data_IF_938374319605
#
_entry.id   IF_938374319605
#
_cell.length_a   1.000
_cell.length_b   1.000
_cell.length_c   1.000
_cell.angle_alpha   90.00
_cell.angle_beta   90.00
_cell.angle_gamma   90.00
#
_symmetry.space_group_name_H-M   'P 1'
#
loop_
_entity.id
_entity.type
_entity.pdbx_description
1 polymer ?
#
# COMPACT_ATOMS: atom_id res chain seq x y z
N UNK A 1 0.57 -21.37 -16.00
CA UNK A 1 0.05 -20.74 -14.94
C UNK A 1 0.31 -20.25 -14.16
N UNK A 2 -0.25 -18.54 -14.63
CA UNK A 2 0.77 -17.39 -13.76
C UNK A 2 -0.12 -17.18 -12.73
N UNK A 3 0.77 -17.40 -11.66
CA UNK A 3 0.98 -17.46 -10.36
C UNK A 3 0.94 -15.86 -9.64
N UNK A 4 -0.34 -15.34 -9.75
CA UNK A 4 -0.21 -13.93 -9.76
C UNK A 4 -0.91 -13.80 -7.88
N UNK A 5 -0.15 -12.68 -7.46
CA UNK A 5 -0.17 -12.18 -5.90
C UNK A 5 -1.39 -11.69 -5.07
N UNK A 6 -2.32 -11.90 -4.38
CA UNK A 6 -3.23 -11.01 -4.09
C UNK A 6 -3.00 -10.25 -3.01
N UNK A 7 -2.95 -9.04 -2.79
CA UNK A 7 -2.81 -8.03 -1.33
C UNK A 7 -4.11 -7.67 -0.99
N UNK A 8 -4.60 -7.86 0.07
CA UNK A 8 -6.04 -6.92 1.25
C UNK A 8 -5.48 -6.00 2.16
N UNK A 9 -6.07 -4.91 1.17
CA UNK A 9 -5.76 -3.78 2.32
C UNK A 9 -4.58 -2.54 1.35
N UNK A 10 -5.09 -1.53 1.03
CA UNK A 10 -4.48 -0.47 0.22
C UNK A 10 -3.68 0.77 1.44
N UNK A 11 -3.54 0.07 3.23
CA UNK A 11 -2.59 0.80 3.79
C UNK A 11 -0.90 1.11 3.13
N UNK A 12 -0.54 1.81 3.85
CA UNK A 12 1.09 1.86 3.77
C UNK A 12 1.21 0.59 3.62
N UNK A 13 1.49 -0.20 4.57
CA UNK A 13 2.04 -1.59 4.83
C UNK A 13 1.88 -2.72 3.34
N UNK A 14 0.34 -2.58 2.97
CA UNK A 14 -0.09 -3.35 1.67
C UNK A 14 0.26 -2.60 0.15
N UNK A 15 0.53 -1.01 0.20
CA UNK A 15 1.11 -0.47 -1.19
C UNK A 15 2.73 -0.88 -0.92
N UNK A 16 3.50 -0.71 0.33
CA UNK A 16 4.49 -1.16 0.12
C UNK A 16 4.94 -2.97 -0.26
N UNK A 17 4.20 -3.98 0.33
CA UNK A 17 4.20 -5.10 0.39
C UNK A 17 4.28 -5.44 -1.80
N UNK A 18 3.48 -4.04 -2.41
CA UNK A 18 2.97 -4.85 -3.77
C UNK A 18 3.77 -4.78 -4.24
N UNK A 19 4.94 -3.15 -3.91
CA UNK A 19 5.86 -2.75 -4.70
C UNK A 19 6.91 -3.55 -4.59
N UNK A 20 7.22 -4.06 -3.18
CA UNK A 20 8.20 -5.19 -3.37
C UNK A 20 8.17 -6.54 -4.35
N UNK A 21 7.03 -6.54 -4.54
CA UNK A 21 6.11 -7.96 -4.96
C UNK A 21 6.62 -7.60 -6.42
N UNK A 22 6.27 -6.12 -6.67
CA UNK A 22 6.20 -6.11 -8.27
C UNK A 22 7.35 -5.65 -9.16
N UNK A 23 8.40 -5.27 -7.88
CA UNK A 23 9.48 -4.92 -8.66
C UNK A 23 10.93 -6.45 -8.32
N UNK A 24 10.42 -7.06 -7.79
CA UNK A 24 10.66 -8.81 -7.96
C UNK A 24 10.36 -9.68 -9.42
N UNK A 25 9.45 -8.60 -10.04
CA UNK A 25 8.66 -9.32 -11.10
C UNK A 25 7.08 -10.18 -11.31
N UNK A 26 6.60 -9.95 -9.91
CA UNK A 26 5.19 -10.76 -9.64
C UNK A 26 4.13 -10.12 -10.41
N UNK A 27 3.41 -10.48 -10.70
CA UNK A 27 1.59 -9.40 -11.11
C UNK A 27 1.16 -9.62 -9.90
N UNK A 28 0.92 -8.86 -9.23
CA UNK A 28 0.26 -8.01 -8.17
C UNK A 28 -1.07 -7.70 -8.44
N UNK A 29 -1.99 -8.23 -7.79
CA UNK A 29 -3.33 -7.08 -7.23
C UNK A 29 -3.73 -7.04 -5.77
N UNK A 30 -3.66 -5.57 -5.90
CA UNK A 30 -3.70 -4.93 -4.49
C UNK A 30 -5.50 -4.68 -4.55
N UNK A 31 -6.15 -4.87 -3.57
CA UNK A 31 -7.51 -4.89 -3.28
C UNK A 31 -7.58 -4.17 -2.03
N UNK A 32 -8.33 -2.80 -2.19
CA UNK A 32 -8.99 -1.72 -0.91
C UNK A 32 -10.35 -1.88 -0.72
N UNK A 33 -10.91 -1.44 0.25
CA UNK A 33 -12.24 -1.66 0.41
C UNK A 33 -12.95 -0.49 0.31
N UNK A 34 -12.27 0.59 0.59
CA UNK A 34 -12.39 1.81 0.59
C UNK A 34 -12.23 2.76 -0.70
N UNK A 35 -12.89 3.57 -1.70
CA UNK A 35 -12.20 4.29 -2.47
C UNK A 35 -11.23 5.20 -2.87
N UNK A 36 -10.53 5.05 -1.98
CA UNK A 36 -8.94 5.59 -1.86
C UNK A 36 -8.03 4.61 -1.07
N UNK A 37 -6.71 4.43 -1.72
CA UNK A 37 -5.75 3.89 -1.17
C UNK A 37 -5.33 4.85 0.05
N UNK A 38 -4.31 4.01 0.59
CA UNK A 38 -3.36 5.13 1.84
C UNK A 38 -3.97 4.43 3.48
N UNK A 39 -4.76 3.92 3.54
CA UNK A 39 -5.39 3.65 4.47
C UNK A 39 -5.90 4.52 6.01
N UNK A 40 -5.07 4.57 7.20
CA UNK A 40 -5.25 5.70 8.35
C UNK A 40 -3.95 6.21 8.28
N UNK A 41 -2.43 6.23 7.37
CA UNK A 41 -1.52 7.22 7.01
C UNK A 41 -2.11 8.38 6.40
N UNK A 42 -3.10 8.24 5.63
CA UNK A 42 -3.68 9.35 4.57
C UNK A 42 -4.97 10.06 5.33
N UNK A 43 -4.94 9.76 6.57
CA UNK A 43 -6.02 10.51 7.96
C UNK A 43 -4.61 11.29 8.88
N UNK A 44 -3.64 11.04 9.04
CA UNK A 44 -2.83 11.62 9.54
C UNK A 44 -2.33 13.14 8.72
N UNK A 45 -2.30 14.51 9.65
CA UNK A 45 -0.94 15.80 9.03
C UNK A 45 -0.39 15.56 9.02
N UNK A 46 0.36 14.61 10.14
CA UNK A 46 2.07 14.55 10.44
C UNK A 46 2.36 13.83 10.73
N UNK A 47 3.70 13.11 10.41
CA UNK A 47 4.30 11.94 10.96
C UNK A 47 5.09 11.89 11.85
N UNK A 48 5.49 11.64 13.07
CA UNK A 48 6.30 11.37 14.17
C UNK A 48 7.51 10.90 13.73
N UNK A 49 9.04 11.04 13.71
CA UNK A 49 9.59 12.33 14.42
C UNK A 49 10.05 13.08 13.40
N UNK A 50 9.77 12.96 12.06
CA UNK A 50 10.04 14.62 11.24
C UNK A 50 9.09 15.49 11.27
N UNK A 51 8.07 15.18 11.03
CA UNK A 51 6.71 15.76 11.27
C UNK A 51 6.29 16.01 9.90
N UNK A 52 6.95 15.43 8.67
CA UNK A 52 6.76 15.56 7.38
C UNK A 52 4.83 15.50 6.94
N UNK A 53 4.45 15.79 5.91
CA UNK A 53 2.93 15.80 5.82
C UNK A 53 2.84 13.91 5.06
N UNK A 54 1.88 13.35 5.91
CA UNK A 54 1.54 11.97 5.44
C UNK A 54 1.26 11.51 4.21
N UNK A 55 0.92 12.37 3.27
CA UNK A 55 0.19 11.70 2.05
C UNK A 55 0.25 13.12 1.41
#
# INVERSE_FOLDING_TARGET
>A
MTKGVLVIGGGIAGIQASLDLADSGNLVYLVEKTPSIGGRMAQLDKTFPTMDCSI
#
